data_IF_821299303689
#
_entry.id   IF_821299303689
#
_cell.length_a   1.000
_cell.length_b   1.000
_cell.length_c   1.000
_cell.angle_alpha   90.00
_cell.angle_beta   90.00
_cell.angle_gamma   90.00
#
_symmetry.space_group_name_H-M   'P 1'
#
loop_
_entity.id
_entity.type
_entity.pdbx_description
1 polymer ?
#
# COMPACT_ATOMS: atom_id res chain seq x y z
N UNK A 1 3.20 14.09 3.38
CA UNK A 1 3.25 14.75 2.01
C UNK A 1 4.19 14.25 1.05
N UNK A 2 5.23 13.36 1.78
CA UNK A 2 6.58 12.88 0.40
C UNK A 2 6.21 11.83 -0.40
N UNK A 3 4.88 11.58 -0.66
CA UNK A 3 5.15 10.54 -1.32
C UNK A 3 3.39 9.98 -1.68
N UNK A 4 2.79 9.98 -2.93
CA UNK A 4 1.28 10.44 -3.04
C UNK A 4 0.88 9.11 -3.79
N UNK A 5 0.60 8.16 -3.11
CA UNK A 5 -0.35 6.72 -3.98
C UNK A 5 -1.63 7.41 -4.97
N UNK A 6 -1.28 7.07 -6.11
CA UNK A 6 -2.55 6.83 -7.60
C UNK A 6 -2.77 5.62 -7.79
N UNK A 7 -3.84 5.83 -8.17
CA UNK A 7 -4.46 4.68 -9.05
C UNK A 7 -4.56 5.15 -10.78
N UNK A 8 -4.69 4.56 -11.40
CA UNK A 8 -4.76 4.80 -13.16
C UNK A 8 -6.27 4.42 -13.08
N UNK A 9 -6.99 5.40 -13.00
CA UNK A 9 -8.52 5.38 -13.46
C UNK A 9 -9.14 5.29 -15.26
N UNK A 10 -10.00 5.18 -15.27
CA UNK A 10 -10.58 5.17 -16.78
C UNK A 10 -10.33 6.91 -17.07
N UNK A 11 -10.77 7.72 -16.09
CA UNK A 11 -11.41 9.05 -16.38
C UNK A 11 -9.74 9.55 -15.94
N UNK A 12 -8.99 9.87 -17.44
CA UNK A 12 -7.44 10.19 -17.54
C UNK A 12 -7.41 11.52 -16.78
N UNK A 13 -8.00 12.75 -17.16
CA UNK A 13 -8.18 13.78 -16.80
C UNK A 13 -8.32 14.02 -15.35
N UNK A 14 -9.08 13.59 -14.87
CA UNK A 14 -8.94 13.48 -13.29
C UNK A 14 -7.76 12.77 -12.63
N UNK A 15 -7.03 11.55 -13.08
CA UNK A 15 -5.86 10.75 -13.13
C UNK A 15 -4.53 12.34 -12.89
N UNK A 16 -4.93 12.88 -14.12
CA UNK A 16 -3.77 14.04 -14.70
C UNK A 16 -4.13 15.28 -13.88
N UNK A 17 -4.96 16.02 -13.17
CA UNK A 17 -5.41 16.57 -12.04
C UNK A 17 -4.58 16.14 -10.65
N UNK A 18 -4.26 15.30 -10.70
CA UNK A 18 -4.09 14.46 -9.18
C UNK A 18 -2.35 14.88 -9.61
N UNK A 19 -1.77 14.07 -10.88
CA UNK A 19 -0.35 14.37 -10.64
C UNK A 19 0.14 15.99 -10.61
N UNK A 20 -1.03 16.97 -11.71
CA UNK A 20 -0.30 18.25 -11.32
C UNK A 20 -0.66 18.56 -9.82
N UNK A 21 -1.98 18.57 -8.84
CA UNK A 21 -1.69 18.76 -7.52
C UNK A 21 -0.84 18.11 -6.53
N UNK A 22 -0.12 17.19 -6.80
CA UNK A 22 1.38 16.68 -6.08
C UNK A 22 2.49 17.67 -6.74
N UNK A 23 2.72 17.95 -8.33
CA UNK A 23 3.54 18.56 -8.72
C UNK A 23 3.60 19.81 -8.08
N UNK A 24 2.35 20.54 -7.68
CA UNK A 24 2.12 21.74 -6.79
C UNK A 24 2.22 21.71 -5.49
N UNK A 25 2.22 20.65 -4.75
CA UNK A 25 2.37 20.43 -3.20
C UNK A 25 3.78 20.35 -2.87
N UNK A 26 4.66 20.18 -4.11
CA UNK A 26 6.04 19.24 -4.02
C UNK A 26 6.32 17.93 -3.59
N UNK A 27 5.50 16.59 -3.56
CA UNK A 27 5.60 15.79 -3.17
C UNK A 27 6.61 14.87 -3.96
N UNK A 28 7.55 14.39 -3.15
CA UNK A 28 8.84 14.02 -3.69
C UNK A 28 8.61 12.66 -4.75
N UNK A 29 8.17 11.67 -4.13
CA UNK A 29 7.19 10.91 -4.61
C UNK A 29 5.97 10.83 -5.83
N UNK A 30 6.12 9.88 -6.24
CA UNK A 30 4.24 9.19 -6.97
C UNK A 30 4.54 8.29 -6.74
N UNK A 31 3.91 7.23 -5.99
CA UNK A 31 3.40 5.88 -6.04
C UNK A 31 2.21 5.47 -6.74
N UNK A 32 2.46 4.68 -8.13
CA UNK A 32 1.56 4.29 -9.16
C UNK A 32 1.11 2.90 -8.18
N UNK A 33 0.09 2.48 -8.08
CA UNK A 33 -0.84 1.09 -7.74
C UNK A 33 -1.28 0.55 -8.99
N UNK A 34 -0.47 -0.84 -9.50
CA UNK A 34 -0.79 -1.62 -10.57
C UNK A 34 -1.55 -3.09 -10.05
N UNK A 35 -1.44 -3.14 -9.14
CA UNK A 35 -2.44 -3.98 -8.42
C UNK A 35 -3.88 -4.22 -8.10
N UNK A 36 -4.53 -2.95 -8.94
CA UNK A 36 -6.00 -2.43 -8.72
C UNK A 36 -6.91 -2.20 -9.63
N UNK A 37 -7.11 -2.65 -10.85
CA UNK A 37 -8.04 -3.08 -11.86
C UNK A 37 -8.83 -3.33 -12.03
N UNK A 38 -9.33 -3.85 -11.39
CA UNK A 38 -10.78 -4.20 -11.07
C UNK A 38 -10.96 -4.38 -9.18
N UNK A 39 -11.53 -4.39 -8.32
CA UNK A 39 -12.05 -4.52 -7.10
C UNK A 39 -11.81 -6.12 -6.86
N UNK A 40 -11.24 -6.44 -6.06
CA UNK A 40 -10.75 -7.65 -5.44
C UNK A 40 -12.22 -8.54 -4.71
N UNK A 41 -12.78 -9.83 -4.76
CA UNK A 41 -13.52 -10.23 -4.19
C UNK A 41 -13.37 -10.24 -2.23
N UNK A 42 -13.50 -8.99 -1.31
CA UNK A 42 -13.50 -9.43 -0.12
C UNK A 42 -14.70 -9.85 0.73
N UNK A 43 -15.01 -10.92 0.74
CA UNK A 43 -16.38 -11.97 1.58
C UNK A 43 -16.45 -11.57 3.22
N UNK A 44 -15.37 -11.10 3.58
CA UNK A 44 -15.59 -10.99 4.84
C UNK A 44 -16.45 -9.37 5.08
N UNK A 45 -16.04 -8.74 3.93
CA UNK A 45 -16.33 -6.82 4.13
C UNK A 45 -17.70 -7.21 3.52
N UNK A 46 -17.70 -8.12 2.42
CA UNK A 46 -19.46 -8.05 1.77
C UNK A 46 -20.11 -8.91 2.75
N UNK A 47 -19.88 -9.65 3.74
CA UNK A 47 -20.40 -10.38 4.73
C UNK A 47 -20.63 -9.49 5.99
N UNK A 48 -20.14 -8.48 6.29
CA UNK A 48 -20.30 -7.54 7.25
C UNK A 48 -21.30 -6.09 6.97
N UNK A 49 -21.64 -6.00 5.57
CA UNK A 49 -22.10 -4.80 5.16
C UNK A 49 -21.43 -3.92 4.56
N UNK A 50 -19.98 -4.11 4.35
CA UNK A 50 -19.10 -3.26 4.25
C UNK A 50 -18.53 -3.17 2.93
N UNK A 51 -19.77 -3.32 1.72
CA UNK A 51 -19.63 -3.15 0.66
C UNK A 51 -19.57 -1.85 -0.12
N UNK A 52 -19.55 -1.89 -1.01
CA UNK A 52 -19.48 -0.30 -1.64
C UNK A 52 -20.64 0.17 -2.61
N UNK A 53 -21.53 0.51 -1.98
CA UNK A 53 -21.78 2.01 -0.93
C UNK A 53 -21.82 0.83 0.29
N UNK A 54 -21.60 1.55 1.25
CA UNK A 54 -21.85 0.57 2.70
C UNK A 54 -23.20 0.75 2.91
N UNK A 55 -23.68 -0.64 3.53
CA UNK A 55 -25.13 -0.98 3.85
C UNK A 55 -24.63 -1.53 5.52
N UNK A 56 -26.05 -0.77 6.06
CA UNK A 56 -26.13 -0.69 7.49
C UNK A 56 -26.81 -2.20 7.92
N UNK A 57 -26.97 -2.77 8.62
CA UNK A 57 -27.34 -4.14 9.08
C UNK A 57 -27.46 -3.89 10.36
N UNK A 58 -27.98 -4.38 11.27
CA UNK A 58 -28.53 -4.78 12.65
C UNK A 58 -27.15 -5.30 13.49
N UNK A 59 -26.71 -6.07 13.29
CA UNK A 59 -25.27 -6.79 13.44
C UNK A 59 -24.51 -5.30 13.57
N UNK A 60 -23.93 -4.74 12.46
CA UNK A 60 -23.19 -3.31 12.15
C UNK A 60 -23.49 -2.36 13.16
N UNK A 61 -25.00 -2.24 13.29
CA UNK A 61 -25.43 -0.69 13.92
C UNK A 61 -25.21 -1.27 15.30
N UNK A 62 -25.18 -2.87 16.11
CA UNK A 62 -25.46 -3.20 17.59
C UNK A 62 -23.71 -3.04 17.76
N UNK A 63 -22.73 -3.59 16.71
CA UNK A 63 -21.20 -3.06 16.65
C UNK A 63 -20.41 -1.81 16.81
N UNK A 64 -21.25 -0.88 16.09
CA UNK A 64 -20.91 0.63 15.84
C UNK A 64 -21.60 1.27 17.52
N UNK A 65 -22.47 0.84 18.27
CA UNK A 65 -23.37 1.67 19.24
C UNK A 65 -22.33 0.73 20.43
N UNK A 66 -21.61 -0.41 20.21
CA UNK A 66 -21.06 -0.73 21.66
C UNK A 66 -19.48 0.35 21.00
N UNK A 67 -19.64 0.76 20.19
CA UNK A 67 -17.75 1.90 20.27
C UNK A 67 -18.16 3.00 20.53
N UNK A 68 -18.48 3.55 21.88
CA UNK A 68 -18.51 5.17 21.94
C UNK A 68 -17.98 5.74 21.44
N UNK A 69 -16.81 6.16 21.90
CA UNK A 69 -15.79 6.55 21.84
C UNK A 69 -15.41 6.66 20.11
N UNK A 70 -15.47 5.65 19.36
CA UNK A 70 -15.10 5.67 18.02
C UNK A 70 -16.48 6.52 17.45
N UNK A 71 -17.52 6.49 17.63
CA UNK A 71 -19.17 6.93 17.18
C UNK A 71 -19.17 8.92 17.46
N UNK A 72 -18.48 8.79 18.58
CA UNK A 72 -18.23 10.22 19.00
C UNK A 72 -16.83 10.90 18.01
N UNK A 73 -16.05 10.66 17.95
CA UNK A 73 -15.12 10.75 17.28
C UNK A 73 -15.48 11.33 15.45
N UNK A 74 -16.10 10.54 15.37
CA UNK A 74 -16.87 9.60 13.86
C UNK A 74 -18.04 11.14 13.77
N UNK A 75 -18.81 11.61 14.94
CA UNK A 75 -19.95 12.73 14.60
C UNK A 75 -18.91 13.88 14.71
N UNK A 76 -17.91 14.27 15.29
CA UNK A 76 -17.18 15.06 15.50
C UNK A 76 -16.62 15.63 14.27
N UNK A 77 -15.97 14.77 13.72
CA UNK A 77 -15.26 14.95 12.90
C UNK A 77 -15.32 15.52 11.46
N UNK A 78 -14.59 16.41 11.25
CA UNK A 78 -15.00 17.89 10.14
C UNK A 78 -15.46 17.53 8.61
N UNK A 79 -15.17 16.48 8.15
CA UNK A 79 -15.05 15.88 7.26
C UNK A 79 -15.20 14.23 7.20
N UNK A 80 -16.12 14.15 6.41
CA UNK A 80 -16.68 12.75 6.22
C UNK A 80 -16.51 12.58 4.56
N UNK A 81 -15.79 12.26 4.00
CA UNK A 81 -15.76 12.73 2.52
C UNK A 81 -14.22 12.19 2.32
N UNK A 82 -14.53 11.97 1.15
CA UNK A 82 -12.77 11.51 0.41
C UNK A 82 -12.11 12.74 -0.43
N UNK A 83 -11.31 13.74 0.15
CA UNK A 83 -10.49 14.50 0.57
C UNK A 83 -10.61 15.29 -1.13
N UNK A 84 -9.42 14.29 -1.92
CA UNK A 84 -8.97 14.72 -2.94
C UNK A 84 -10.00 14.31 -4.07
N UNK A 85 -11.46 13.64 -3.76
CA UNK A 85 -12.40 14.13 -4.72
C UNK A 85 -13.39 15.55 -4.44
N UNK A 86 -13.39 16.03 -3.47
CA UNK A 86 -14.13 17.34 -3.42
C UNK A 86 -13.86 18.20 -3.72
N UNK A 87 -15.04 18.96 -4.78
CA UNK A 87 -14.75 20.14 -5.55
C UNK A 87 -14.73 19.85 -7.67
N UNK A 88 -14.35 18.17 -7.69
CA UNK A 88 -14.47 18.28 -8.79
C UNK A 88 -15.60 17.89 -9.38
N UNK A 89 -16.91 18.26 -9.32
CA UNK A 89 -18.34 18.07 -9.63
C UNK A 89 -18.01 16.68 -9.87
N UNK A 90 -17.45 15.50 -9.66
CA UNK A 90 -17.45 14.21 -10.01
C UNK A 90 -18.12 13.66 -8.84
N UNK A 91 -19.36 12.37 -9.06
CA UNK A 91 -19.44 11.40 -8.09
C UNK A 91 -20.90 12.06 -7.17
N UNK A 92 -21.15 13.50 -7.19
CA UNK A 92 -22.49 13.90 -6.08
C UNK A 92 -21.50 13.96 -4.75
N UNK A 93 -22.54 14.96 -3.68
CA UNK A 93 -22.14 15.09 -2.77
C UNK A 93 -22.02 13.99 -1.45
N UNK A 94 -22.79 12.85 -1.67
CA UNK A 94 -23.16 11.95 -0.17
C UNK A 94 -21.55 10.94 -1.10
N UNK A 95 -21.69 10.17 0.33
CA UNK A 95 -20.56 9.27 0.66
C UNK A 95 -21.08 7.57 -0.66
N UNK A 96 -22.27 8.16 -0.42
CA UNK A 96 -22.79 6.21 -1.30
C UNK A 96 -22.41 6.88 -3.04
N UNK A 97 -23.07 8.03 -3.49
CA UNK A 97 -22.53 8.73 -5.06
C UNK A 97 -21.00 8.46 -5.50
N UNK A 98 -20.60 8.95 -4.16
CA UNK A 98 -18.61 8.98 -4.62
C UNK A 98 -17.96 7.46 -4.52
N UNK A 99 -18.90 6.43 -4.13
CA UNK A 99 -18.17 5.48 -3.90
C UNK A 99 -18.63 4.15 -4.67
N UNK A 100 -19.41 5.00 -5.79
CA UNK A 100 -20.33 4.08 -6.75
C UNK A 100 -19.22 4.79 -8.03
N UNK A 101 -19.11 6.32 -7.76
CA UNK A 101 -18.39 6.75 -8.98
C UNK A 101 -17.02 5.92 -8.87
N UNK A 102 -16.08 5.86 -7.48
CA UNK A 102 -14.94 5.27 -7.46
C UNK A 102 -15.16 4.26 -8.08
N UNK A 103 -16.03 3.32 -7.83
CA UNK A 103 -16.09 1.73 -8.38
C UNK A 103 -15.77 1.29 -9.95
N UNK A 104 -16.92 2.66 -10.39
CA UNK A 104 -16.83 2.78 -11.48
C UNK A 104 -15.40 3.05 -12.82
N UNK A 105 -14.07 3.93 -11.88
CA UNK A 105 -13.17 4.48 -12.20
C UNK A 105 -12.13 3.26 -12.48
N UNK A 106 -12.42 1.91 -11.49
CA UNK A 106 -11.49 1.06 -12.06
C UNK A 106 -11.32 0.61 -13.19
N UNK A 107 -10.22 0.63 -14.17
CA UNK A 107 -9.57 0.16 -15.49
C UNK A 107 -9.10 -0.83 -15.70
N UNK A 108 -9.54 -2.21 -15.95
CA UNK A 108 -9.38 -3.53 -16.30
C UNK A 108 -8.39 -3.49 -17.45
N UNK A 109 -8.15 -2.44 -18.54
CA UNK A 109 -7.41 -2.80 -19.37
C UNK A 109 -5.90 -1.66 -19.05
N UNK A 110 -5.89 -1.30 -17.53
CA UNK A 110 -4.47 -1.28 -17.12
C UNK A 110 -3.49 -1.73 -17.86
N UNK A 111 -2.72 -1.02 -18.67
CA UNK A 111 -1.14 -1.10 -19.46
C UNK A 111 -0.02 -0.90 -18.84
N UNK A 112 1.26 -1.31 -19.24
CA UNK A 112 2.37 -0.69 -19.46
C UNK A 112 2.63 0.63 -20.19
N UNK A 113 1.79 0.67 -20.96
CA UNK A 113 1.53 2.14 -22.06
C UNK A 113 1.26 3.49 -20.84
N UNK A 114 0.09 3.10 -19.99
CA UNK A 114 -0.17 3.47 -19.12
C UNK A 114 0.38 4.08 -17.61
N UNK A 115 1.31 3.26 -17.59
CA UNK A 115 2.62 3.23 -16.77
C UNK A 115 3.46 4.75 -17.02
N UNK A 116 4.04 4.22 -18.52
CA UNK A 116 4.71 5.05 -19.31
C UNK A 116 4.37 6.58 -19.71
N UNK A 117 2.37 6.75 -19.79
CA UNK A 117 1.90 7.59 -19.82
C UNK A 117 2.07 8.86 -18.36
N UNK A 118 1.62 8.19 -17.47
CA UNK A 118 1.77 8.71 -15.91
C UNK A 118 3.58 9.28 -16.09
N UNK A 119 4.48 7.86 -16.45
CA UNK A 119 5.82 8.66 -15.76
C UNK A 119 5.95 10.04 -17.14
N UNK A 120 5.60 10.29 -18.38
CA UNK A 120 6.17 11.44 -19.03
C UNK A 120 4.96 12.34 -18.30
N UNK A 121 4.38 12.76 -17.15
CA UNK A 121 3.60 13.77 -16.87
C UNK A 121 3.86 13.88 -15.03
N UNK A 122 4.91 12.81 -14.77
CA UNK A 122 5.41 12.71 -13.67
C UNK A 122 6.97 13.17 -13.70
N UNK A 123 7.19 14.61 -12.90
CA UNK A 123 8.94 14.57 -13.12
C UNK A 123 9.95 14.30 -11.92
N UNK A 124 9.23 13.39 -10.95
CA UNK A 124 9.87 13.08 -9.33
C UNK A 124 10.42 11.61 -9.42
N UNK A 125 9.94 11.09 -8.77
CA UNK A 125 10.19 9.46 -8.38
C UNK A 125 8.97 9.07 -8.80
N UNK A 126 9.31 8.35 -9.42
CA UNK A 126 8.02 7.75 -9.71
C UNK A 126 8.45 5.67 -9.18
N UNK A 127 7.57 5.68 -8.64
CA UNK A 127 7.76 3.84 -7.60
C UNK A 127 6.46 3.45 -8.08
N UNK A 128 6.53 1.93 -9.01
CA UNK A 128 5.32 1.39 -8.65
C UNK A 128 5.08 0.03 -7.98
N UNK A 129 4.22 -0.12 -7.32
CA UNK A 129 3.59 -0.89 -6.83
C UNK A 129 2.73 -2.28 -7.20
N UNK A 130 2.55 -3.11 -6.51
CA UNK A 130 1.80 -4.36 -6.71
C UNK A 130 2.62 -4.88 -7.85
N UNK A 131 3.81 -5.01 -7.58
CA UNK A 131 4.69 -6.05 -8.43
C UNK A 131 4.90 -7.47 -7.55
N UNK A 132 4.96 -8.76 -8.19
CA UNK A 132 4.82 -9.86 -7.76
C UNK A 132 5.97 -11.21 -8.76
N UNK A 133 6.08 -10.58 -9.91
CA UNK A 133 6.26 -11.14 -10.98
C UNK A 133 8.06 -10.27 -11.45
N UNK A 134 8.90 -11.07 -11.93
CA UNK A 134 10.16 -10.92 -12.39
C UNK A 134 10.49 -10.07 -13.36
N UNK A 135 9.47 -10.22 -14.97
CA UNK A 135 9.36 -9.89 -15.94
C UNK A 135 8.51 -8.66 -15.67
N UNK A 136 7.41 -8.63 -14.76
CA UNK A 136 6.91 -7.15 -14.63
C UNK A 136 7.55 -6.52 -13.82
N UNK A 137 8.93 -6.44 -12.86
CA UNK A 137 9.52 -6.00 -12.21
C UNK A 137 10.73 -5.65 -13.64
N UNK A 138 10.96 -6.10 -14.21
CA UNK A 138 12.18 -5.56 -15.79
C UNK A 138 11.26 -4.17 -16.52
N UNK A 139 10.05 -4.76 -16.73
CA UNK A 139 8.93 -3.56 -17.47
C UNK A 139 9.12 -2.25 -16.77
N UNK A 140 9.10 -2.51 -15.59
CA UNK A 140 8.71 -1.29 -14.17
C UNK A 140 10.11 -0.91 -15.02
N UNK A 141 11.23 -1.57 -14.48
CA UNK A 141 13.05 -0.73 -14.42
C UNK A 141 12.30 -0.02 -16.57
N UNK A 142 12.14 -0.72 -17.24
CA UNK A 142 12.28 0.10 -18.53
C UNK A 142 11.51 0.97 -19.10
N UNK A 143 10.17 1.04 -18.14
CA UNK A 143 9.19 2.41 -18.02
C UNK A 143 9.99 3.71 -17.45
N UNK A 144 11.34 3.43 -16.56
CA UNK A 144 11.83 4.25 -16.01
C UNK A 144 11.17 4.86 -14.25
N UNK A 145 10.87 3.28 -13.68
CA UNK A 145 10.14 3.53 -12.66
C UNK A 145 11.57 3.57 -11.70
N UNK A 146 11.61 4.67 -10.52
CA UNK A 146 12.67 4.68 -9.30
C UNK A 146 12.76 4.01 -8.39
N UNK A 147 11.71 3.30 -8.04
CA UNK A 147 11.71 2.03 -7.39
C UNK A 147 10.50 1.46 -7.77
N UNK A 148 10.39 -0.18 -7.07
CA UNK A 148 8.75 -1.06 -6.96
C UNK A 148 9.05 -0.84 -5.62
N UNK A 149 7.57 -1.58 -5.78
CA UNK A 149 7.22 -2.16 -4.44
C UNK A 149 6.69 -3.73 -4.32
N UNK A 150 7.35 -4.95 -4.20
CA UNK A 150 6.57 -5.74 -4.07
C UNK A 150 5.72 -6.29 -3.15
N UNK A 151 4.54 -6.37 -3.98
CA UNK A 151 3.02 -6.40 -3.17
C UNK A 151 2.06 -7.37 -3.40
N UNK A 152 1.40 -7.94 -2.51
CA UNK A 152 -0.29 -8.56 -3.06
C UNK A 152 -0.96 -7.67 -2.39
N UNK A 153 -0.96 -6.22 -1.90
CA UNK A 153 -2.04 -5.41 -1.95
C UNK A 153 -2.25 -5.98 -0.54
N UNK A 154 -1.50 -6.77 0.35
CA UNK A 154 -1.75 -7.35 1.45
C UNK A 154 -2.85 -8.29 1.52
N UNK A 155 -2.92 -9.41 0.22
CA UNK A 155 -3.56 -10.70 0.29
C UNK A 155 -5.50 -10.08 -0.37
N UNK A 156 -5.48 -8.29 -0.87
CA UNK A 156 -6.87 -7.83 -0.52
C UNK A 156 -7.30 -8.11 -2.25
N UNK A 157 -6.49 -8.66 -3.11
CA UNK A 157 -7.01 -8.26 -4.79
C UNK A 157 -7.42 -9.92 -4.79
N UNK A 158 -5.75 -11.05 -5.33
CA UNK A 158 -6.33 -12.01 -5.66
C UNK A 158 -6.05 -13.16 -4.46
N UNK A 159 -7.08 -13.99 -4.18
CA UNK A 159 -7.00 -14.74 -3.23
C UNK A 159 -5.76 -15.89 -3.57
N UNK A 160 -5.31 -16.75 -3.29
CA UNK A 160 -4.04 -17.76 -3.72
C UNK A 160 -3.15 -16.53 -4.54
N UNK A 161 -2.90 -15.47 -4.33
CA UNK A 161 -2.00 -15.01 -5.41
C UNK A 161 -0.65 -15.40 -3.87
N UNK A 162 0.41 -15.31 -4.64
CA UNK A 162 1.88 -15.95 -3.95
C UNK A 162 1.80 -14.91 -2.70
N UNK A 163 2.65 -15.26 -1.67
CA UNK A 163 3.15 -14.41 -0.61
C UNK A 163 4.11 -13.29 -0.83
N UNK A 164 4.09 -11.80 -0.80
CA UNK A 164 5.40 -11.23 -1.34
C UNK A 164 6.58 -11.06 -0.87
N UNK A 165 6.81 -11.98 0.14
CA UNK A 165 7.97 -12.13 1.03
C UNK A 165 8.40 -13.52 -0.30
N UNK A 166 7.45 -14.28 -0.78
CA UNK A 166 8.00 -15.59 -1.18
C UNK A 166 8.67 -15.13 -2.83
N UNK A 167 8.25 -13.82 -3.01
CA UNK A 167 7.90 -13.61 -4.58
C UNK A 167 9.85 -12.49 -4.90
N UNK A 168 9.97 -12.00 -3.27
CA UNK A 168 11.10 -10.64 -3.27
C UNK A 168 12.38 -11.23 -3.52
N UNK A 169 12.80 -12.88 -3.29
CA UNK A 169 13.92 -12.74 -3.98
C UNK A 169 14.43 -13.11 -5.13
N UNK A 170 12.92 -13.36 -6.14
CA UNK A 170 13.23 -13.43 -7.39
C UNK A 170 13.47 -12.37 -8.28
N UNK A 171 12.80 -11.39 -7.51
CA UNK A 171 12.52 -9.83 -7.95
C UNK A 171 13.84 -9.09 -7.25
N UNK A 172 14.42 -9.53 -6.91
CA UNK A 172 15.45 -8.47 -6.06
C UNK A 172 16.58 -9.21 -7.17
N UNK A 173 16.68 -10.54 -7.47
CA UNK A 173 17.38 -11.37 -8.60
C UNK A 173 17.65 -10.41 -9.85
N UNK A 174 16.43 -10.27 -10.21
CA UNK A 174 16.03 -9.48 -11.21
C UNK A 174 16.24 -8.17 -11.59
N UNK A 175 15.85 -7.20 -10.91
CA UNK A 175 15.97 -5.78 -10.78
C UNK A 175 17.16 -5.15 -9.59
N UNK A 176 17.79 -5.79 -8.74
CA UNK A 176 17.59 -5.11 -7.48
C UNK A 176 19.14 -4.35 -7.75
N UNK A 177 19.69 -4.16 -8.45
CA UNK A 177 20.97 -3.80 -9.10
C UNK A 177 20.62 -2.51 -9.85
N UNK A 178 19.56 -2.47 -10.48
CA UNK A 178 18.74 -1.49 -11.63
C UNK A 178 17.85 -0.60 -10.78
N UNK A 179 17.20 -0.67 -9.79
CA UNK A 179 16.18 -0.31 -9.06
C UNK A 179 15.95 -0.14 -7.77
N UNK A 180 15.13 0.88 -7.01
CA UNK A 180 15.23 0.44 -5.34
C UNK A 180 14.41 -1.11 -5.27
N UNK A 181 14.33 -1.71 -4.38
CA UNK A 181 12.97 -2.67 -4.32
C UNK A 181 12.51 -2.26 -2.86
N UNK A 182 11.06 -1.50 -2.78
CA UNK A 182 10.61 -1.94 -1.43
C UNK A 182 10.01 -3.03 -1.26
N UNK A 183 9.36 -3.20 -0.49
CA UNK A 183 8.32 -4.49 0.35
C UNK A 183 7.04 -4.17 0.87
N UNK A 184 5.61 -4.88 0.77
CA UNK A 184 4.97 -4.51 1.59
C UNK A 184 3.89 -6.02 1.79
N UNK A 185 2.78 -5.97 2.45
CA UNK A 185 2.14 -7.45 2.97
C UNK A 185 2.61 -8.76 4.03
N UNK A 186 1.92 -8.14 4.99
CA UNK A 186 2.22 -8.85 6.19
C UNK A 186 3.26 -8.18 7.31
N UNK A 187 3.92 -6.90 7.00
CA UNK A 187 4.67 -6.13 7.86
C UNK A 187 3.88 -5.58 9.37
N UNK A 188 3.88 -6.74 10.19
CA UNK A 188 3.64 -6.78 11.20
C UNK A 188 4.24 -6.67 12.35
N UNK A 189 5.57 -7.13 12.50
CA UNK A 189 6.81 -6.52 13.61
C UNK A 189 8.04 -6.01 12.82
N UNK A 190 8.94 -5.67 14.11
CA UNK A 190 10.37 -5.45 13.69
C UNK A 190 10.95 -7.03 13.06
N UNK A 191 10.37 -7.81 13.68
CA UNK A 191 11.18 -9.29 12.75
C UNK A 191 10.73 -9.11 10.98
N UNK A 192 9.31 -8.98 10.93
CA UNK A 192 9.01 -8.68 9.85
C UNK A 192 10.00 -8.21 8.49
N UNK A 193 10.04 -6.36 9.35
CA UNK A 193 11.22 -6.19 8.52
C UNK A 193 12.55 -6.26 8.51
N UNK A 194 13.20 -7.03 9.60
CA UNK A 194 14.32 -7.61 9.13
C UNK A 194 14.86 -8.76 8.35
N UNK A 195 13.87 -9.49 7.75
CA UNK A 195 13.57 -10.74 7.36
C UNK A 195 12.95 -10.07 5.54
N UNK A 196 12.35 -9.14 5.54
CA UNK A 196 11.97 -8.29 3.98
C UNK A 196 13.63 -7.66 3.51
N UNK A 197 14.08 -6.91 4.69
CA UNK A 197 15.45 -6.56 4.25
C UNK A 197 16.63 -7.67 4.23
N UNK A 198 16.74 -8.79 4.77
CA UNK A 198 17.70 -9.72 4.94
C UNK A 198 17.64 -10.51 3.51
N UNK A 199 16.30 -10.13 2.96
CA UNK A 199 15.96 -10.82 1.36
C UNK A 199 16.03 -9.95 0.16
N UNK A 200 16.84 -8.73 0.89
CA UNK A 200 16.91 -7.56 -0.48
C UNK A 200 15.88 -6.74 -0.20
N UNK A 201 15.33 -6.68 0.29
CA UNK A 201 14.25 -5.48 0.48
C UNK A 201 14.80 -3.77 1.13
N UNK A 202 15.31 -2.66 0.69
CA UNK A 202 15.76 -1.52 0.83
C UNK A 202 15.13 -0.96 1.77
N UNK A 203 13.71 -0.73 2.02
CA UNK A 203 12.27 -0.65 2.57
C UNK A 203 11.10 -1.60 2.98
N UNK A 204 10.59 -1.31 3.67
CA UNK A 204 9.34 -1.94 4.15
C UNK A 204 8.08 -1.07 4.61
N UNK A 205 6.56 -1.08 3.95
CA UNK A 205 5.82 -0.56 3.87
C UNK A 205 4.78 -1.40 5.08
N UNK A 206 3.89 -0.71 5.76
CA UNK A 206 3.05 -1.32 6.61
C UNK A 206 1.71 -0.59 6.48
N UNK A 207 0.57 -1.75 6.36
CA UNK A 207 -0.95 -1.08 6.71
C UNK A 207 -1.48 -1.56 7.72
N UNK A 208 -1.80 -2.39 7.88
CA UNK A 208 -3.13 -3.04 8.73
C UNK A 208 -2.41 -3.06 9.73
N UNK A 209 -1.12 -2.99 10.23
CA UNK A 209 -0.73 -3.24 11.56
C UNK A 209 -0.84 -1.26 12.59
N UNK A 210 -0.46 -0.37 10.98
CA UNK A 210 -0.75 1.13 11.29
C UNK A 210 -2.07 1.80 11.63
N UNK A 211 -3.24 0.77 10.43
CA UNK A 211 -4.83 0.84 10.74
C UNK A 211 -5.39 0.23 11.75
N UNK A 212 -4.91 -0.61 12.58
CA UNK A 212 -5.29 -0.96 14.22
C UNK A 212 -4.97 -0.19 14.81
N UNK A 213 -3.74 0.26 14.84
CA UNK A 213 -3.40 1.45 15.30
C UNK A 213 -4.59 2.50 15.64
N UNK A 214 -4.32 3.08 14.42
CA UNK A 214 -5.72 4.38 14.04
C UNK A 214 -6.80 4.09 14.77
N UNK A 215 -7.26 2.86 14.14
CA UNK A 215 -8.75 2.15 14.56
C UNK A 215 -9.18 2.26 16.21
N UNK A 216 -7.69 2.01 16.79
CA UNK A 216 -7.98 1.84 18.17
C UNK A 216 -7.81 3.21 19.59
N UNK A 217 -6.34 3.83 18.91
CA UNK A 217 -6.17 4.79 19.69
C UNK A 217 -6.07 5.78 18.75
N UNK A 218 -6.39 6.55 17.42
CA UNK A 218 -5.87 7.58 16.76
C UNK A 218 -4.85 7.81 16.41
N UNK A 219 -4.18 8.91 16.33
CA UNK A 219 -3.02 9.38 16.10
C UNK A 219 -1.91 8.54 16.96
N UNK A 220 -2.58 8.77 18.10
CA UNK A 220 -1.61 7.78 19.43
C UNK A 220 -1.16 6.58 19.29
N UNK A 221 -1.96 5.65 18.88
CA UNK A 221 -1.96 4.46 18.34
C UNK A 221 -1.17 4.86 17.17
N UNK A 222 -1.13 5.13 16.18
CA UNK A 222 -0.23 5.05 14.93
C UNK A 222 1.34 5.15 15.26
N UNK A 223 1.30 6.06 16.09
CA UNK A 223 2.74 6.66 16.77
C UNK A 223 2.88 4.65 17.34
N UNK A 224 2.40 4.54 18.59
CA UNK A 224 2.35 3.28 19.51
C UNK A 224 2.99 2.31 18.42
N UNK A 225 1.80 1.88 17.04
CA UNK A 225 2.29 0.75 16.30
C UNK A 225 3.49 0.88 16.08
N UNK A 226 4.37 2.06 15.05
CA UNK A 226 5.90 2.44 14.81
C UNK A 226 6.24 2.01 15.53
N UNK A 227 6.27 2.85 16.84
CA UNK A 227 7.37 2.99 17.68
C UNK A 227 7.68 0.90 18.40
N UNK A 228 6.67 0.55 18.40
CA UNK A 228 6.96 -0.73 18.64
C UNK A 228 7.53 -1.85 17.47
N UNK A 229 7.06 -1.83 16.26
CA UNK A 229 7.82 -2.17 14.91
C UNK A 229 9.21 -1.83 15.20
N UNK A 230 9.85 0.08 15.66
CA UNK A 230 11.12 0.10 15.71
C UNK A 230 11.93 -0.21 16.88
N UNK A 231 10.90 -0.79 17.84
CA UNK A 231 12.18 -2.02 19.11
C UNK A 231 12.28 -2.48 18.83
N UNK A 232 11.14 -3.42 17.71
CA UNK A 232 11.13 -5.34 18.20
C UNK A 232 12.50 -5.12 16.80
N UNK A 233 12.66 -3.89 15.64
CA UNK A 233 13.60 -4.28 14.91
C UNK A 233 14.92 -3.81 15.41
N UNK A 234 14.96 -2.73 16.72
CA UNK A 234 16.40 -2.73 17.30
C UNK A 234 17.04 -3.80 17.98
N UNK A 235 15.67 -4.85 18.52
CA UNK A 235 15.72 -6.12 19.78
C UNK A 235 16.57 -7.04 18.72
N UNK A 236 15.57 -7.82 17.42
CA UNK A 236 16.41 -8.41 16.00
C UNK A 236 17.28 -8.41 15.67
N UNK A 237 17.81 -7.04 15.83
CA UNK A 237 19.16 -6.40 15.27
C UNK A 237 20.06 -6.72 16.40
N UNK A 238 20.30 -6.59 17.61
CA UNK A 238 20.78 -6.91 18.36
C UNK A 238 21.17 -8.62 18.94
N UNK A 239 19.92 -9.47 18.88
CA UNK A 239 20.05 -10.30 18.98
C UNK A 239 20.66 -11.58 17.85
N UNK A 240 20.87 -10.50 16.57
CA UNK A 240 21.28 -11.00 15.68
C UNK A 240 22.75 -10.80 15.37
N UNK A 241 23.52 -9.83 15.92
CA UNK A 241 24.62 -9.05 16.27
C UNK A 241 24.78 -8.39 15.14
N UNK A 242 23.41 -7.75 14.68
CA UNK A 242 24.03 -6.51 13.61
C UNK A 242 23.67 -4.78 14.40
N UNK A 243 24.71 -4.56 13.41
CA UNK A 243 24.30 -3.21 14.33
C UNK A 243 24.29 -2.17 13.16
N UNK A 244 23.98 -2.18 12.30
CA UNK A 244 24.13 -0.89 11.20
C UNK A 244 22.91 -2.02 10.19
N UNK A 245 21.45 -1.07 9.86
CA UNK A 245 20.46 -1.97 9.46
C UNK A 245 21.13 -2.19 7.63
N UNK A 246 22.08 -1.32 7.42
CA UNK A 246 23.14 -1.72 6.11
C UNK A 246 23.51 -2.99 5.53
N UNK A 247 23.76 -3.94 7.36
CA UNK A 247 24.50 -5.04 7.71
C UNK A 247 23.34 -5.96 7.08
N UNK A 248 22.10 -6.22 7.47
CA UNK A 248 21.00 -6.81 7.06
C UNK A 248 21.27 -7.28 5.84
N UNK A 249 21.48 -8.42 5.87
CA UNK A 249 21.89 -9.24 4.05
C UNK A 249 21.50 -11.05 4.45
N UNK A 250 21.36 -11.76 3.62
CA UNK A 250 20.65 -13.20 3.86
C UNK A 250 21.60 -13.96 4.65
N UNK A 251 22.60 -13.97 4.87
CA UNK A 251 23.33 -14.48 5.86
C UNK A 251 23.18 -14.27 7.38
N UNK A 252 22.42 -13.31 7.57
CA UNK A 252 21.60 -13.81 8.77
C UNK A 252 20.25 -14.59 8.87
N UNK A 253 19.65 -15.05 7.89
CA UNK A 253 18.72 -15.79 8.02
C UNK A 253 19.45 -17.46 8.07
N UNK A 254 17.94 -18.20 8.90
CA UNK A 254 18.55 -19.63 8.95
C UNK A 254 17.75 -20.52 8.02
N UNK A 255 18.77 -21.31 7.18
CA UNK A 255 18.28 -21.99 5.93
C UNK A 255 18.52 -23.15 6.23
N UNK A 256 17.46 -24.18 6.38
CA UNK A 256 17.31 -25.58 6.61
C UNK A 256 18.05 -26.63 5.39
N UNK A 257 18.81 -26.01 4.67
CA UNK A 257 19.16 -26.43 3.05
C UNK A 257 20.64 -26.53 3.64
N UNK A 258 21.14 -27.62 3.40
CA UNK A 258 22.58 -27.85 3.61
C UNK A 258 23.12 -26.62 2.44
N UNK A 259 24.54 -26.09 2.84
CA UNK A 259 25.24 -25.04 2.55
C UNK A 259 25.84 -26.28 1.06
N UNK A 260 25.44 -25.72 -0.16
CA UNK A 260 26.08 -26.36 -0.90
C UNK A 260 27.42 -25.98 -1.55
#
# INVERSE_FOLDING_TARGET
>A
HDALPIYVMRDRDFVESLIRRAIVAQCSALVLTADLQIQGQRHRDIKNGLSVPPRLTLRNALDIVTRPAWVLNILLAPRRTFGNLVGLGRGGSNLSTLSQWIASQFDPTLSWKDVAWVRQRWPGKLIIKGILDADDARLAVDTGADAIVVSNHGGRQLDGAPSSIAALPGIVAAVGDKTQVLFDGGVRSGQDVFKAMALGAQGTMAGKAILYGLGAMGPAGVHTALELIRKELDVTMALTGTRDVKEIGPHKLWSSAPAR
#
